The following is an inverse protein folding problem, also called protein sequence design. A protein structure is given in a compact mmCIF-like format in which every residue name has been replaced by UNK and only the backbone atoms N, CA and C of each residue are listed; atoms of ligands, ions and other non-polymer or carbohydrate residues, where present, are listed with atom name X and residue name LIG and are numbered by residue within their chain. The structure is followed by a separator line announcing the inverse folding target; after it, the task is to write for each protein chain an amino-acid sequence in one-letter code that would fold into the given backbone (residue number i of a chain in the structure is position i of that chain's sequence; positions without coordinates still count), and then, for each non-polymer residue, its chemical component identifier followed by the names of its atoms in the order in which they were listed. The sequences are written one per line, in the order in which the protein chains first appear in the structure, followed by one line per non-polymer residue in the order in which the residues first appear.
data_IF_186705710710
#
_entry.id   IF_186705710710
#
_cell.length_a   1.000
_cell.length_b   1.000
_cell.length_c   1.000
_cell.angle_alpha   90.00
_cell.angle_beta   90.00
_cell.angle_gamma   90.00
#
_symmetry.space_group_name_H-M   'P 1'
#
loop_
_entity.id
_entity.type
_entity.pdbx_description
1 polymer ?
#
# COMPACT_ATOMS: atom_id res chain seq x y z
N UNK A 1 -23.56 -9.27 5.66
CA UNK A 1 -23.03 -8.09 4.91
C UNK A 1 -22.72 -6.81 6.24
N UNK A 2 -23.45 -6.16 7.31
CA UNK A 2 -23.20 -5.52 8.00
C UNK A 2 -22.86 -5.73 9.54
N UNK A 3 -23.03 -7.09 10.05
CA UNK A 3 -22.41 -7.97 10.85
C UNK A 3 -20.79 -7.74 10.78
N UNK A 4 -20.31 -8.58 9.35
CA UNK A 4 -19.32 -9.20 8.87
C UNK A 4 -18.26 -7.77 8.61
N UNK A 5 -18.85 -6.51 8.57
CA UNK A 5 -18.20 -5.65 7.68
C UNK A 5 -17.98 -4.33 9.27
N UNK A 6 -19.11 -4.53 10.02
CA UNK A 6 -18.66 -4.28 11.34
C UNK A 6 -17.59 -5.16 12.00
N UNK A 7 -17.75 -5.95 12.04
CA UNK A 7 -16.60 -7.25 12.76
C UNK A 7 -15.38 -7.00 11.59
N UNK A 8 -15.45 -6.71 10.45
CA UNK A 8 -14.14 -6.02 9.79
C UNK A 8 -13.78 -4.50 10.50
N UNK A 9 -14.25 -3.71 10.30
CA UNK A 9 -14.23 -2.01 10.48
C UNK A 9 -14.31 -1.89 12.01
N UNK A 10 -15.04 -2.44 12.61
CA UNK A 10 -15.19 -2.19 14.38
C UNK A 10 -14.26 -3.18 15.34
N UNK A 11 -14.20 -4.04 14.94
CA UNK A 11 -13.40 -5.03 15.98
C UNK A 11 -12.19 -5.73 14.72
N UNK A 12 -11.69 -5.26 13.79
CA UNK A 12 -10.47 -6.02 13.19
C UNK A 12 -10.30 -7.17 13.13
N UNK A 13 -11.56 -7.76 12.64
CA UNK A 13 -11.54 -9.54 12.32
C UNK A 13 -11.24 -9.71 10.98
N UNK A 14 -10.00 -10.00 10.65
CA UNK A 14 -9.91 -10.27 8.86
C UNK A 14 -10.88 -10.99 8.18
N UNK A 15 -10.86 -10.72 6.92
CA UNK A 15 -11.94 -10.73 6.13
C UNK A 15 -12.22 -12.63 5.96
N UNK A 16 -10.82 -13.50 6.23
CA UNK A 16 -11.34 -14.84 5.66
C UNK A 16 -11.79 -15.57 6.94
N UNK A 17 -11.46 -14.60 8.32
CA UNK A 17 -11.76 -15.51 9.38
C UNK A 17 -13.33 -14.67 9.80
N UNK A 18 -14.06 -13.55 9.27
CA UNK A 18 -15.59 -13.27 8.79
C UNK A 18 -15.94 -14.14 8.12
N UNK A 19 -15.90 -14.29 6.94
CA UNK A 19 -16.10 -15.22 6.10
C UNK A 19 -16.77 -17.00 6.77
N UNK A 20 -15.68 -17.55 7.67
CA UNK A 20 -16.28 -18.11 8.51
C UNK A 20 -17.20 -18.33 9.66
N UNK A 21 -17.07 -16.96 9.91
CA UNK A 21 -18.01 -16.88 11.04
C UNK A 21 -19.47 -17.17 10.52
N UNK A 22 -19.79 -16.16 8.84
CA UNK A 22 -21.10 -16.51 8.47
C UNK A 22 -22.06 -17.21 8.57
N UNK A 23 -21.52 -18.66 7.86
CA UNK A 23 -22.14 -20.12 7.99
C UNK A 23 -22.62 -20.43 9.52
N UNK A 24 -21.71 -20.07 9.85
CA UNK A 24 -21.80 -20.34 11.76
C UNK A 24 -23.07 -19.30 12.47
N UNK A 25 -22.95 -18.01 11.82
CA UNK A 25 -24.10 -16.95 12.13
C UNK A 25 -25.65 -17.13 11.61
N UNK A 26 -25.68 -17.30 10.28
CA UNK A 26 -26.27 -18.22 9.33
C UNK A 26 -27.21 -19.91 10.08
N UNK A 27 -26.70 -19.88 10.66
CA UNK A 27 -27.25 -21.51 11.00
C UNK A 27 -27.77 -21.28 12.36
N UNK A 28 -27.02 -20.06 13.44
CA UNK A 28 -28.20 -19.61 14.96
C UNK A 28 -29.10 -18.54 14.09
N UNK A 29 -29.32 -17.75 13.13
CA UNK A 29 -30.39 -17.06 12.90
C UNK A 29 -31.40 -18.28 12.13
N UNK A 30 -31.60 -19.25 11.47
CA UNK A 30 -32.50 -20.32 10.69
C UNK A 30 -32.68 -20.83 12.25
N UNK A 31 -32.13 -21.36 13.38
CA UNK A 31 -32.50 -21.74 14.16
C UNK A 31 -33.46 -21.19 15.23
N UNK A 32 -33.07 -19.78 15.37
CA UNK A 32 -33.71 -19.08 16.34
C UNK A 32 -34.61 -18.91 15.38
N UNK A 33 -34.87 -18.41 14.12
CA UNK A 33 -36.20 -18.58 13.28
C UNK A 33 -37.23 -19.61 13.47
N UNK A 34 -36.68 -20.52 13.33
CA UNK A 34 -37.39 -21.89 13.44
C UNK A 34 -38.21 -22.15 14.61
N UNK A 35 -37.61 -21.63 15.60
CA UNK A 35 -38.39 -21.61 17.35
C UNK A 35 -39.65 -20.51 17.49
N UNK A 36 -39.56 -19.56 16.65
CA UNK A 36 -40.33 -18.69 17.29
C UNK A 36 -41.55 -19.09 15.92
N UNK A 37 -42.74 -19.45 16.32
CA UNK A 37 -43.89 -19.17 15.45
C UNK A 37 -44.37 -18.35 14.51
N UNK A 38 -43.77 -17.32 14.10
CA UNK A 38 -44.39 -15.66 13.17
C UNK A 38 -44.04 -16.33 11.72
N UNK A 39 -45.01 -15.55 11.04
CA UNK A 39 -44.55 -15.42 9.61
C UNK A 39 -43.46 -15.92 9.25
N UNK A 40 -43.42 -16.14 7.84
CA UNK A 40 -42.61 -16.08 7.28
C UNK A 40 -41.97 -13.93 7.00
N UNK A 41 -41.05 -14.16 7.47
CA UNK A 41 -40.60 -12.50 7.32
C UNK A 41 -39.49 -12.80 6.20
N UNK A 42 -39.55 -11.42 5.09
CA UNK A 42 -38.75 -11.85 3.53
C UNK A 42 -37.38 -11.80 4.07
N UNK A 43 -36.89 -13.70 3.12
CA UNK A 43 -35.80 -14.14 3.47
C UNK A 43 -34.36 -12.99 3.95
N UNK A 44 -34.26 -13.22 4.83
CA UNK A 44 -32.87 -12.02 4.96
C UNK A 44 -31.79 -13.11 3.94
N UNK A 45 -31.41 -12.97 2.69
CA UNK A 45 -30.87 -13.72 2.34
C UNK A 45 -28.89 -12.86 2.56
N UNK A 46 -28.31 -13.45 2.87
CA UNK A 46 -27.13 -12.79 3.62
C UNK A 46 -26.32 -13.27 2.17
N UNK A 47 -25.86 -12.44 1.75
CA UNK A 47 -24.82 -12.67 0.51
C UNK A 47 -23.78 -13.02 0.97
N UNK A 48 -23.37 -14.47 0.37
CA UNK A 48 -22.46 -15.33 0.77
C UNK A 48 -20.66 -15.05 0.74
N UNK A 49 -20.83 -14.00 -0.65
CA UNK A 49 -19.37 -13.40 -0.99
C UNK A 49 -19.38 -11.83 -0.56
N UNK A 50 -18.43 -11.50 0.18
CA UNK A 50 -17.91 -10.27 0.72
C UNK A 50 -17.06 -9.60 -0.67
N UNK A 51 -16.17 -10.19 -1.41
CA UNK A 51 -16.02 -9.48 -2.53
C UNK A 51 -16.37 -8.16 -2.86
N UNK A 52 -18.29 -8.59 -3.45
CA UNK A 52 -18.93 -7.70 -4.25
C UNK A 52 -19.34 -6.50 -2.98
N UNK A 53 -19.17 -6.55 -1.91
CA UNK A 53 -19.46 -5.12 -0.59
C UNK A 53 -18.03 -4.48 -0.81
N UNK A 54 -16.72 -5.51 -0.63
CA UNK A 54 -15.84 -4.54 -0.52
C UNK A 54 -15.41 -3.73 -2.30
N UNK A 55 -15.67 -4.07 -3.07
CA UNK A 55 -15.43 -3.87 -4.48
C UNK A 55 -16.95 -2.55 -4.44
N UNK A 56 -18.21 -2.58 -3.79
CA UNK A 56 -19.21 -2.09 -4.05
C UNK A 56 -18.94 -0.30 -2.98
N UNK A 57 -18.53 -1.00 -1.95
CA UNK A 57 -18.17 0.01 -0.91
C UNK A 57 -16.14 0.74 -1.07
N UNK A 58 -15.45 0.67 -2.05
CA UNK A 58 -14.46 0.59 -2.57
C UNK A 58 -13.75 0.68 -1.08
N UNK A 59 -13.48 -0.24 -0.32
CA UNK A 59 -12.83 -0.29 0.75
C UNK A 59 -11.53 -1.47 0.41
N UNK A 60 -11.64 -1.33 -0.67
CA UNK A 60 -10.29 -2.53 -1.35
C UNK A 60 -9.24 -1.50 -1.67
N UNK A 61 -7.73 -1.87 -1.42
CA UNK A 61 -7.09 -1.12 -1.79
C UNK A 61 -6.71 -0.83 -3.14
N UNK A 62 -6.81 -0.11 -3.84
CA UNK A 62 -6.51 0.22 -5.27
C UNK A 62 -5.05 -0.87 -5.63
N UNK A 63 -4.83 -1.60 -6.53
CA UNK A 63 -3.55 -1.94 -6.82
C UNK A 63 -3.64 -2.03 -8.07
N UNK A 64 -1.87 -2.14 -8.07
CA UNK A 64 -1.11 -2.50 -9.75
C UNK A 64 -0.45 -3.45 -9.45
N UNK A 65 -0.82 -4.85 -10.45
CA UNK A 65 0.01 -5.96 -10.12
C UNK A 65 0.76 -5.75 -11.79
N UNK A 66 2.39 -5.42 -11.16
CA UNK A 66 3.49 -5.67 -11.97
C UNK A 66 4.36 -6.84 -12.06
N UNK A 67 4.45 -7.57 -13.68
CA UNK A 67 5.65 -8.22 -13.86
C UNK A 67 6.88 -7.84 -13.52
N UNK A 68 7.54 -8.16 -12.23
CA UNK A 68 8.72 -8.09 -11.51
C UNK A 68 9.59 -9.27 -12.20
N UNK A 69 10.70 -9.01 -12.80
CA UNK A 69 11.64 -9.90 -13.28
C UNK A 69 12.37 -10.60 -12.10
N UNK A 70 12.47 -11.65 -12.15
CA UNK A 70 12.90 -12.88 -11.34
C UNK A 70 14.03 -12.72 -10.82
N UNK A 71 15.09 -12.14 -11.35
CA UNK A 71 16.90 -11.63 -11.10
C UNK A 71 16.60 -10.50 -11.02
N UNK A 72 16.57 -9.51 -11.51
CA UNK A 72 16.45 -7.80 -11.50
C UNK A 72 15.75 -6.92 -10.58
N UNK A 73 14.59 -7.86 -10.51
CA UNK A 73 13.14 -7.14 -10.21
C UNK A 73 12.94 -5.87 -10.95
N UNK A 74 13.04 -5.61 -12.32
CA UNK A 74 13.12 -4.55 -12.90
C UNK A 74 11.05 -4.88 -13.05
N UNK A 75 10.58 -3.52 -12.82
CA UNK A 75 8.79 -3.63 -13.66
C UNK A 75 8.77 -3.76 -14.93
N UNK A 76 8.34 -4.35 -14.86
CA UNK A 76 8.09 -4.71 -16.95
C UNK A 76 6.68 -4.60 -17.75
N UNK A 77 6.33 -3.30 -16.84
CA UNK A 77 4.24 -3.00 -16.83
C UNK A 77 3.74 -4.10 -16.05
N UNK A 78 2.71 -4.28 -16.57
CA UNK A 78 1.35 -4.46 -15.95
C UNK A 78 0.96 -6.11 -16.47
N UNK A 79 0.61 -7.00 -15.80
CA UNK A 79 0.33 -8.22 -16.05
C UNK A 79 -0.70 -8.42 -16.95
N UNK A 80 -1.88 -7.92 -16.80
CA UNK A 80 -2.78 -7.63 -18.03
C UNK A 80 -2.78 -7.09 -19.57
N UNK A 81 -1.19 -6.61 -18.91
CA UNK A 81 -0.99 -6.02 -20.73
C UNK A 81 -0.19 -6.92 -21.81
N UNK A 82 0.54 -7.74 -21.44
CA UNK A 82 0.75 -9.10 -21.59
C UNK A 82 0.40 -9.19 -23.02
N UNK A 83 1.07 -9.29 -24.18
CA UNK A 83 0.54 -9.96 -25.69
C UNK A 83 1.64 -10.74 -26.49
N UNK A 84 3.49 -10.34 -26.08
CA UNK A 84 4.21 -10.93 -26.30
C UNK A 84 4.15 -12.65 -26.10
N UNK A 85 4.29 -13.68 -27.24
CA UNK A 85 4.48 -15.17 -26.84
C UNK A 85 5.43 -15.25 -25.77
N UNK A 86 6.63 -14.62 -25.79
CA UNK A 86 7.79 -14.52 -24.59
C UNK A 86 8.12 -13.87 -24.16
N UNK A 87 7.62 -13.42 -23.00
CA UNK A 87 8.06 -11.72 -22.85
C UNK A 87 9.52 -12.26 -21.89
N UNK A 88 10.32 -10.93 -21.98
CA UNK A 88 11.80 -11.27 -21.52
C UNK A 88 11.97 -9.66 -20.99
N UNK A 89 12.51 -9.96 -19.62
CA UNK A 89 13.22 -8.59 -19.37
C UNK A 89 13.80 -7.82 -20.21
N UNK A 90 13.14 -6.30 -20.13
CA UNK A 90 13.66 -5.31 -20.73
C UNK A 90 14.39 -4.12 -19.95
N UNK A 91 14.89 -4.53 -19.19
CA UNK A 91 15.16 -3.82 -18.04
C UNK A 91 16.34 -2.70 -19.06
N UNK A 92 16.95 -3.24 -20.13
CA UNK A 92 17.92 -1.86 -21.25
C UNK A 92 17.30 -1.43 -21.95
N UNK A 93 15.81 -1.33 -22.25
CA UNK A 93 15.11 -0.59 -23.35
C UNK A 93 15.29 0.66 -22.84
N UNK A 94 15.51 1.13 -21.46
CA UNK A 94 16.46 2.97 -21.88
C UNK A 94 17.52 2.96 -21.89
N UNK A 95 18.04 3.65 -23.27
CA UNK A 95 19.35 4.22 -23.48
C UNK A 95 20.53 4.52 -22.43
N UNK A 96 19.77 5.20 -21.12
CA UNK A 96 20.51 5.89 -20.26
C UNK A 96 20.39 4.78 -19.05
N UNK A 97 20.67 3.79 -19.19
CA UNK A 97 20.08 2.57 -17.92
C UNK A 97 21.74 1.92 -17.88
N UNK A 98 22.60 2.20 -17.32
CA UNK A 98 23.76 1.69 -16.80
C UNK A 98 23.94 0.06 -15.91
N UNK A 99 22.65 0.00 -15.85
CA UNK A 99 22.43 -1.07 -14.93
C UNK A 99 22.87 -2.73 -15.62
N UNK A 100 23.35 -3.45 -15.20
CA UNK A 100 23.78 -4.71 -15.51
C UNK A 100 22.53 -5.45 -16.64
N UNK A 101 23.22 -6.06 -18.03
CA UNK A 101 22.14 -6.59 -18.66
C UNK A 101 21.01 -7.92 -17.97
N UNK A 102 20.35 -7.66 -18.26
CA UNK A 102 19.24 -8.84 -17.66
C UNK A 102 18.01 -9.24 -19.00
N UNK A 103 17.85 -10.57 -19.45
CA UNK A 103 17.34 -11.31 -20.31
C UNK A 103 16.05 -12.26 -20.13
N UNK A 104 16.28 -12.57 -18.65
CA UNK A 104 15.41 -13.15 -18.12
C UNK A 104 14.20 -13.80 -18.51
N UNK A 105 13.49 -15.16 -18.58
CA UNK A 105 12.19 -15.29 -19.14
C UNK A 105 11.03 -14.69 -17.57
N UNK A 106 9.97 -14.06 -18.17
CA UNK A 106 9.35 -13.47 -17.20
C UNK A 106 7.98 -14.29 -16.98
N UNK A 107 7.75 -15.48 -17.34
CA UNK A 107 6.53 -16.02 -16.69
C UNK A 107 5.93 -16.96 -17.89
N UNK A 108 5.09 -17.59 -18.49
CA UNK A 108 4.68 -18.35 -19.28
C UNK A 108 3.34 -18.21 -19.68
N UNK A 109 2.71 -18.62 -20.64
CA UNK A 109 1.21 -18.61 -20.97
C UNK A 109 0.64 -20.01 -20.64
N UNK A 110 -0.51 -19.88 -20.33
CA UNK A 110 -1.31 -21.26 -19.99
C UNK A 110 -2.42 -21.27 -20.72
N UNK A 111 -3.28 -22.36 -21.39
CA UNK A 111 -4.13 -22.53 -21.76
C UNK A 111 -5.42 -23.36 -21.08
N UNK A 112 -6.35 -22.68 -20.68
CA UNK A 112 -7.51 -23.71 -19.99
C UNK A 112 -8.69 -23.67 -20.83
N UNK A 113 -9.05 -24.59 -20.82
CA UNK A 113 -10.36 -24.83 -21.41
C UNK A 113 -11.17 -24.77 -20.31
N UNK A 114 -12.38 -23.56 -20.69
CA UNK A 114 -13.52 -23.08 -19.66
C UNK A 114 -14.81 -23.87 -19.89
N UNK A 115 -15.40 -24.65 -19.05
CA UNK A 115 -16.67 -25.60 -19.31
C UNK A 115 -17.67 -24.22 -19.45
N UNK A 116 -17.92 -23.92 -20.74
CA UNK A 116 -19.14 -23.12 -20.95
C UNK A 116 -20.02 -23.85 -20.44
N UNK A 117 -21.67 -23.32 -19.83
CA UNK A 117 -23.25 -24.13 -20.09
C UNK A 117 -23.26 -24.22 -21.40
N UNK A 118 -23.11 -23.30 -22.26
CA UNK A 118 -23.57 -23.18 -23.46
C UNK A 118 -22.67 -23.63 -24.50
N UNK A 119 -22.25 -24.65 -25.54
CA UNK A 119 -21.89 -25.55 -26.35
C UNK A 119 -20.95 -25.00 -27.34
N UNK A 120 -20.06 -23.31 -26.34
CA UNK A 120 -18.61 -23.53 -27.35
C UNK A 120 -17.55 -23.35 -26.73
N UNK A 121 -16.72 -24.43 -26.92
CA UNK A 121 -15.42 -24.44 -26.20
C UNK A 121 -14.65 -23.38 -26.36
N UNK A 122 -14.35 -22.12 -25.58
CA UNK A 122 -13.62 -20.76 -25.54
C UNK A 122 -11.99 -21.54 -25.41
N UNK A 123 -11.12 -21.35 -25.85
CA UNK A 123 -9.81 -21.48 -25.35
C UNK A 123 -9.53 -20.15 -24.56
N UNK A 124 -9.11 -20.59 -23.45
CA UNK A 124 -8.88 -18.73 -22.47
C UNK A 124 -7.17 -18.53 -22.44
N UNK A 125 -6.56 -18.06 -23.27
CA UNK A 125 -5.13 -18.00 -23.41
C UNK A 125 -4.86 -16.89 -21.50
N UNK A 126 -3.87 -17.09 -20.88
CA UNK A 126 -3.65 -16.17 -19.72
C UNK A 126 -2.22 -16.54 -19.41
N UNK A 127 -1.61 -15.12 -19.14
CA UNK A 127 -0.13 -15.52 -18.99
C UNK A 127 0.14 -15.11 -17.76
N UNK A 128 1.00 -16.12 -16.73
CA UNK A 128 1.41 -16.53 -15.55
C UNK A 128 2.96 -15.64 -14.65
N UNK A 129 3.11 -14.70 -14.44
CA UNK A 129 4.38 -14.53 -14.66
C UNK A 129 5.50 -15.03 -13.52
N UNK A 130 6.17 -15.37 -13.78
CA UNK A 130 7.68 -15.89 -12.66
C UNK A 130 7.29 -15.52 -11.34
N UNK A 131 6.87 -13.94 -11.21
CA UNK A 131 7.05 -13.63 -10.42
C UNK A 131 6.45 -11.48 -10.18
N UNK A 132 5.75 -11.50 -9.45
CA UNK A 132 4.75 -10.42 -9.55
C UNK A 132 4.99 -9.63 -8.17
N UNK A 133 4.93 -7.91 -8.92
CA UNK A 133 5.00 -7.15 -7.51
C UNK A 133 3.65 -6.39 -7.52
N UNK A 134 3.16 -6.23 -5.96
CA UNK A 134 1.77 -5.39 -6.09
C UNK A 134 1.89 -4.18 -5.46
N UNK A 135 1.26 -3.36 -6.25
CA UNK A 135 1.89 -1.84 -5.75
C UNK A 135 0.30 -1.35 -5.69
N UNK A 136 0.30 -0.73 -4.35
CA UNK A 136 -0.89 -0.11 -3.91
C UNK A 136 -0.45 1.26 -4.22
N UNK A 137 -2.03 1.81 -5.10
CA UNK A 137 -1.98 2.87 -5.84
C UNK A 137 -1.76 4.50 -4.34
N UNK A 138 -0.58 5.59 -4.34
CA UNK A 138 -0.63 6.00 -3.39
C UNK A 138 -1.67 6.96 -3.54
N UNK A 139 -1.74 8.03 -4.69
CA UNK A 139 -2.74 8.99 -4.34
C UNK A 139 -4.42 8.16 -4.12
N UNK A 140 -4.26 7.02 -4.56
CA UNK A 140 -6.06 6.40 -4.13
C UNK A 140 -5.87 6.19 -2.37
N UNK A 141 -4.91 5.67 -2.00
CA UNK A 141 -4.32 5.75 -0.23
C UNK A 141 -4.59 6.91 0.27
N UNK A 142 -3.96 8.03 -0.24
CA UNK A 142 -3.82 9.24 0.03
C UNK A 142 -4.76 10.39 -0.10
N UNK A 143 -5.81 10.06 -0.82
CA UNK A 143 -7.82 10.83 -1.09
C UNK A 143 -8.32 10.19 0.29
N UNK A 144 -7.92 8.43 0.20
CA UNK A 144 -9.07 7.99 1.24
C UNK A 144 -8.45 8.80 2.75
N UNK A 145 -7.49 8.64 3.28
CA UNK A 145 -6.73 9.03 3.91
C UNK A 145 -7.29 10.25 4.15
N UNK A 146 -7.25 11.30 3.58
CA UNK A 146 -7.55 12.57 3.60
C UNK A 146 -8.95 13.43 3.81
N UNK A 147 -9.53 11.48 3.37
CA UNK A 147 -11.26 11.70 3.76
C UNK A 147 -11.90 11.47 5.09
N UNK A 148 -10.82 10.78 6.02
CA UNK A 148 -11.46 10.53 7.42
C UNK A 148 -11.28 11.70 8.46
N UNK A 149 -12.38 11.20 9.04
CA UNK A 149 -13.34 12.30 9.76
C UNK A 149 -12.13 12.90 10.78
N UNK A 150 -11.89 14.48 10.60
CA UNK A 150 -10.80 14.99 11.54
C UNK A 150 -9.92 14.70 11.39
N UNK A 151 -9.03 14.17 10.11
CA UNK A 151 -7.88 13.96 9.95
C UNK A 151 -7.40 15.84 9.33
N UNK A 152 -7.65 16.16 9.03
CA UNK A 152 -7.54 17.66 8.26
C UNK A 152 -6.85 18.43 9.67
N UNK A 153 -7.50 18.52 10.33
CA UNK A 153 -7.53 19.26 11.59
C UNK A 153 -6.18 18.22 12.12
N UNK A 154 -6.09 16.81 12.89
CA UNK A 154 -4.83 16.62 12.97
C UNK A 154 -3.72 16.96 12.93
N UNK A 155 -3.72 17.04 10.87
CA UNK A 155 -2.53 17.10 10.21
C UNK A 155 -1.79 18.69 10.49
N UNK A 156 -2.57 19.22 10.91
CA UNK A 156 -2.24 20.60 11.41
C UNK A 156 -1.61 21.13 13.12
N UNK A 157 -1.57 19.91 13.56
CA UNK A 157 -1.50 20.32 14.80
C UNK A 157 0.13 20.45 15.54
N UNK A 158 1.21 19.48 14.44
CA UNK A 158 2.45 19.56 14.66
C UNK A 158 2.93 21.15 14.74
N UNK A 159 1.91 22.20 14.36
CA UNK A 159 2.55 23.33 13.91
C UNK A 159 2.30 24.19 15.49
N UNK A 160 1.48 23.99 16.20
CA UNK A 160 1.03 24.30 17.58
C UNK A 160 2.66 24.42 18.39
N UNK A 161 3.23 24.67 19.47
CA UNK A 161 4.13 24.96 20.18
C UNK A 161 3.81 23.51 21.42
N UNK A 162 4.08 22.01 21.00
CA UNK A 162 3.69 21.28 21.92
C UNK A 162 4.41 21.01 23.38
N UNK A 163 5.60 21.61 23.16
CA UNK A 163 7.08 21.48 24.32
C UNK A 163 7.41 22.75 25.26
N UNK A 164 7.12 23.27 26.15
CA UNK A 164 7.67 24.63 26.65
C UNK A 164 9.22 24.38 27.09
N UNK A 165 9.75 25.38 27.03
CA UNK A 165 11.25 25.64 26.61
C UNK A 165 11.59 24.86 27.44
N UNK A 166 12.90 23.93 27.99
CA UNK A 166 13.19 23.10 28.59
C UNK A 166 12.81 21.87 29.15
N UNK A 167 11.43 21.40 28.59
CA UNK A 167 10.65 20.01 28.57
C UNK A 167 12.12 18.98 27.39
N UNK A 168 11.63 17.79 28.30
CA UNK A 168 12.24 16.75 27.64
C UNK A 168 11.84 17.07 25.96
N UNK A 169 12.85 16.91 24.64
CA UNK A 169 11.92 16.61 23.40
C UNK A 169 11.02 14.77 22.98
N UNK A 170 9.70 15.26 23.27
CA UNK A 170 8.88 13.72 23.06
C UNK A 170 8.75 13.50 21.31
N UNK A 171 8.49 14.57 20.66
CA UNK A 171 8.15 14.35 18.99
C UNK A 171 9.33 14.70 18.20
N UNK A 172 9.01 14.20 16.89
CA UNK A 172 10.02 14.73 15.57
C UNK A 172 9.70 15.94 15.67
N UNK A 173 8.63 16.82 15.66
CA UNK A 173 8.84 18.13 15.65
C UNK A 173 9.62 19.04 16.68
N UNK A 174 10.09 18.41 17.80
CA UNK A 174 10.91 19.04 18.92
C UNK A 174 12.54 19.52 17.61
N UNK A 175 12.34 18.59 16.56
CA UNK A 175 13.87 18.82 16.57
C UNK A 175 13.94 19.86 15.49
N UNK A 176 14.82 20.70 15.36
CA UNK A 176 15.36 21.66 14.55
C UNK A 176 15.59 21.36 13.13
N UNK A 177 15.90 20.17 13.03
CA UNK A 177 16.19 19.79 11.42
C UNK A 177 14.86 19.47 10.80
N UNK A 178 14.32 19.24 11.26
CA UNK A 178 12.73 18.79 10.35
C UNK A 178 11.73 20.13 10.23
N UNK A 179 11.79 21.17 11.65
CA UNK A 179 10.67 22.49 11.90
C UNK A 179 11.74 23.19 10.68
N UNK A 180 13.00 23.02 10.01
CA UNK A 180 13.86 24.20 9.65
C UNK A 180 13.66 23.54 7.59
N UNK A 181 13.50 22.32 8.23
CA UNK A 181 13.43 21.86 6.31
C UNK A 181 12.96 22.57 5.17
N UNK A 182 13.72 23.29 4.64
CA UNK A 182 12.77 23.78 3.26
C UNK A 182 12.42 23.17 2.24
N UNK A 183 13.29 22.07 1.56
CA UNK A 183 13.32 21.22 0.85
C UNK A 183 14.08 21.78 -0.64
N UNK A 184 14.81 23.02 -0.36
CA UNK A 184 15.52 23.41 -1.38
C UNK A 184 16.94 23.63 -0.63
N UNK A 185 17.86 24.41 -1.77
CA UNK A 185 19.06 24.80 -1.25
C UNK A 185 19.02 25.36 -0.60
N UNK A 186 18.35 26.32 -0.63
CA UNK A 186 18.36 27.64 -0.09
C UNK A 186 17.50 28.33 1.24
N UNK A 187 18.62 28.44 1.77
CA UNK A 187 18.24 28.24 3.65
C UNK A 187 17.19 29.58 4.27
N UNK A 188 16.93 30.18 3.27
CA UNK A 188 16.07 31.61 3.01
C UNK A 188 14.45 30.78 3.18
N UNK A 189 14.22 29.99 2.18
CA UNK A 189 12.92 29.51 1.98
C UNK A 189 11.91 29.27 3.69
N UNK A 190 10.64 29.36 3.59
CA UNK A 190 10.06 29.34 4.27
C UNK A 190 10.22 27.48 4.62
N UNK A 191 10.09 27.11 5.91
CA UNK A 191 9.89 25.83 5.88
C UNK A 191 9.47 24.82 5.28
N UNK A 192 9.28 23.58 4.44
CA UNK A 192 8.13 22.94 3.84
C UNK A 192 6.78 22.63 4.66
N UNK A 193 7.11 22.59 5.79
CA UNK A 193 6.29 22.06 6.59
C UNK A 193 5.20 23.24 7.09
N UNK A 194 5.66 24.44 6.68
CA UNK A 194 4.83 25.91 6.93
C UNK A 194 3.57 26.16 5.95
N UNK A 195 4.05 25.59 5.00
CA UNK A 195 3.44 25.23 3.80
C UNK A 195 1.98 24.95 3.84
N UNK A 196 0.82 25.66 3.14
CA UNK A 196 -0.85 24.44 3.69
C UNK A 196 -0.58 23.36 2.41
N UNK A 197 -1.30 22.50 3.78
CA UNK A 197 -1.16 21.25 2.66
C UNK A 197 0.16 20.68 2.59
N UNK A 198 1.27 21.08 3.19
CA UNK A 198 2.64 19.86 3.51
C UNK A 198 1.76 18.78 4.54
N UNK A 199 2.55 17.70 3.95
CA UNK A 199 2.74 16.20 5.24
C UNK A 199 3.63 15.97 4.68
N UNK A 200 3.98 15.57 5.94
CA UNK A 200 5.43 14.91 6.16
C UNK A 200 5.18 13.25 6.26
N UNK A 201 6.03 12.43 5.80
CA UNK A 201 6.05 11.05 5.92
C UNK A 201 7.58 10.57 6.48
N UNK A 202 7.51 9.21 6.90
CA UNK A 202 8.80 8.49 7.12
C UNK A 202 8.20 7.35 6.18
N UNK A 203 9.37 6.82 5.64
CA UNK A 203 9.31 5.57 4.69
C UNK A 203 9.72 4.33 5.93
N UNK A 204 9.50 2.90 5.60
CA UNK A 204 9.74 1.99 6.81
C UNK A 204 10.32 0.85 5.31
N UNK A 205 11.03 0.27 5.57
CA UNK A 205 11.90 -1.17 4.45
C UNK A 205 12.42 -1.85 5.72
N UNK A 206 11.83 -3.04 5.27
CA UNK A 206 12.90 -4.12 5.78
C UNK A 206 12.80 -5.26 5.69
N UNK A 207 13.24 -6.17 5.77
CA UNK A 207 13.02 -7.59 5.52
C UNK A 207 13.52 -8.46 6.01
N UNK A 208 12.32 -9.45 6.97
CA UNK A 208 12.92 -10.55 7.82
C UNK A 208 12.54 -12.12 6.99
N UNK A 209 12.90 -13.05 8.16
CA UNK A 209 13.01 -14.49 7.36
C UNK A 209 10.84 -14.53 8.24
N UNK A 210 10.01 -14.76 7.32
CA UNK A 210 8.75 -15.06 8.26
C UNK A 210 8.37 -16.41 9.06
N UNK A 211 9.08 -17.33 8.44
CA UNK A 211 9.40 -18.67 9.29
C UNK A 211 10.60 -19.13 10.37
N UNK A 212 10.73 -17.82 10.27
CA UNK A 212 12.51 -18.09 11.25
C UNK A 212 13.74 -18.66 10.78
N UNK A 213 14.30 -19.67 11.49
CA UNK A 213 15.54 -20.35 11.40
C UNK A 213 15.29 -21.75 10.46
N UNK A 214 13.87 -22.27 10.46
CA UNK A 214 13.05 -23.60 10.04
C UNK A 214 13.16 -23.62 8.40
N UNK A 215 13.46 -22.25 7.86
CA UNK A 215 12.90 -22.38 6.04
C UNK A 215 14.09 -21.58 5.80
N UNK A 216 15.36 -21.76 4.68
CA UNK A 216 16.16 -20.83 4.51
C UNK A 216 15.78 -20.34 3.40
N UNK A 217 14.37 -19.86 2.90
CA UNK A 217 13.81 -19.01 1.64
C UNK A 217 12.46 -18.90 1.42
N UNK A 218 12.50 -18.03 2.82
CA UNK A 218 10.75 -17.20 3.06
C UNK A 218 11.33 -15.78 3.48
N UNK A 219 12.04 -14.91 2.65
CA UNK A 219 11.85 -13.64 3.03
C UNK A 219 10.57 -12.61 2.99
N UNK A 220 10.31 -12.16 4.19
CA UNK A 220 9.10 -11.18 3.69
C UNK A 220 9.39 -9.89 3.91
N UNK A 221 9.29 -9.03 3.21
CA UNK A 221 9.61 -7.23 3.41
C UNK A 221 8.64 -6.53 3.03
N UNK A 222 7.64 -5.69 3.91
CA UNK A 222 6.94 -4.20 3.79
C UNK A 222 8.00 -3.01 3.50
N UNK A 223 7.35 -2.74 2.29
CA UNK A 223 7.62 -1.22 2.43
C UNK A 223 6.06 -0.21 2.60
N UNK A 224 6.61 0.21 3.82
CA UNK A 224 5.46 1.19 4.54
C UNK A 224 6.11 2.73 4.11
N UNK A 225 4.59 3.45 4.18
CA UNK A 225 4.72 5.42 4.84
C UNK A 225 4.06 5.51 5.72
N UNK A 226 4.73 6.14 7.05
CA UNK A 226 4.03 6.54 7.91
C UNK A 226 3.52 8.04 8.49
N UNK A 227 2.88 8.79 8.22
CA UNK A 227 2.55 10.51 8.27
C UNK A 227 3.19 10.66 9.42
N UNK A 228 4.09 11.61 9.56
CA UNK A 228 4.69 12.51 10.86
C UNK A 228 3.83 13.45 11.47
N UNK A 229 3.02 13.62 10.50
CA UNK A 229 2.13 15.06 11.31
C UNK A 229 1.33 14.75 12.02
N UNK A 230 0.71 12.99 12.02
CA UNK A 230 -0.39 12.90 13.36
C UNK A 230 0.91 12.75 14.42
N UNK A 231 0.00 12.76 15.82
CA UNK A 231 0.72 12.03 17.20
C UNK A 231 0.81 10.67 16.99
N UNK A 232 1.61 10.53 18.10
CA UNK A 232 2.28 8.88 17.97
C UNK A 232 1.23 7.69 18.08
N UNK A 233 -0.63 8.63 18.96
CA UNK A 233 -1.15 7.69 19.41
C UNK A 233 -1.82 7.08 17.69
N UNK A 234 -1.90 8.37 17.00
CA UNK A 234 -2.54 7.66 16.23
C UNK A 234 -1.61 7.54 14.57
N UNK A 235 -0.48 7.73 14.70
CA UNK A 235 0.25 7.61 13.32
C UNK A 235 0.58 6.38 13.26
N UNK A 236 1.25 5.20 13.65
CA UNK A 236 0.56 3.76 13.92
C UNK A 236 -0.68 2.63 13.60
N UNK A 237 -1.70 3.50 13.87
CA UNK A 237 -3.02 2.85 13.36
C UNK A 237 -3.24 2.43 12.64
N UNK A 238 -3.44 1.00 11.64
CA UNK A 238 -3.98 0.44 10.68
C UNK A 238 -3.64 1.12 9.48
N UNK A 239 -5.16 2.47 10.11
CA UNK A 239 -6.10 3.24 8.91
C UNK A 239 -4.94 4.16 8.44
N UNK A 240 -4.13 4.47 9.51
CA UNK A 240 -2.90 5.60 8.87
C UNK A 240 -1.65 5.16 8.81
N UNK A 241 -1.17 3.90 8.29
CA UNK A 241 -0.41 3.53 7.85
C UNK A 241 -0.60 3.22 6.06
N UNK A 242 0.53 3.73 5.43
CA UNK A 242 -0.07 2.91 3.98
C UNK A 242 1.30 2.27 3.87
N UNK A 243 0.94 1.29 2.67
CA UNK A 243 1.65 -0.12 2.53
C UNK A 243 2.02 0.06 0.72
N UNK A 244 3.19 0.48 0.71
CA UNK A 244 3.13 0.39 -0.96
C UNK A 244 3.34 -0.89 -1.58
N UNK A 245 3.93 -2.12 -0.91
CA UNK A 245 3.82 -3.11 -1.25
C UNK A 245 4.79 -4.10 -0.72
N UNK A 246 4.76 -5.77 -1.19
CA UNK A 246 5.19 -6.59 -0.25
C UNK A 246 6.76 -7.22 -1.18
N UNK A 247 7.86 -7.34 -0.22
CA UNK A 247 9.53 -7.48 -1.23
C UNK A 247 8.98 -8.92 -0.19
N UNK A 248 8.86 -9.60 -1.76
CA UNK A 248 8.69 -10.95 -1.15
C UNK A 248 10.14 -11.65 -2.08
N UNK A 249 10.38 -13.08 -0.93
CA UNK A 249 12.07 -13.96 -0.95
C UNK A 249 12.43 -14.73 -2.40
N UNK A 250 13.26 -15.16 -2.27
CA UNK A 250 13.80 -16.11 -1.04
C UNK A 250 14.54 -15.48 -0.48
N UNK A 251 15.18 -14.38 -0.72
CA UNK A 251 16.04 -13.24 0.23
C UNK A 251 15.88 -12.30 -0.15
N UNK A 252 16.55 -10.91 0.90
CA UNK A 252 16.52 -9.05 0.94
C UNK A 252 16.87 -9.62 -0.78
N UNK A 253 16.45 -8.13 -1.14
CA UNK A 253 16.80 -7.32 -2.62
C UNK A 253 18.25 -6.96 -2.14
N UNK A 254 18.79 -6.74 -3.22
CA UNK A 254 19.84 -5.90 -3.40
C UNK A 254 19.40 -4.29 -3.43
N UNK A 255 20.43 -3.53 -3.57
CA UNK A 255 20.15 -2.17 -3.66
C UNK A 255 19.50 -1.23 -4.85
N UNK A 256 20.08 -2.43 -5.82
CA UNK A 256 19.38 -2.35 -7.52
C UNK A 256 17.93 -2.84 -7.59
N UNK A 257 17.96 -4.00 -6.71
CA UNK A 257 16.46 -4.60 -6.84
C UNK A 257 15.10 -3.35 -6.47
N UNK A 258 15.87 -3.36 -5.34
CA UNK A 258 15.19 -2.77 -4.17
C UNK A 258 14.55 -0.82 -4.87
N UNK A 259 15.68 -0.57 -5.54
CA UNK A 259 15.56 0.87 -6.57
C UNK A 259 14.39 0.51 -7.38
N UNK A 260 14.64 -0.67 -8.48
CA UNK A 260 13.34 -0.93 -8.89
C UNK A 260 11.70 -1.18 -8.21
N UNK A 261 11.20 -2.08 -7.15
CA UNK A 261 10.38 -2.40 -6.38
C UNK A 261 9.67 -0.69 -5.94
N UNK A 262 10.81 -0.11 -5.62
CA UNK A 262 10.00 1.28 -4.99
C UNK A 262 10.27 2.24 -6.62
N UNK A 263 10.34 2.27 -7.71
CA UNK A 263 9.88 2.87 -8.76
C UNK A 263 8.91 3.21 -8.59
N UNK A 264 7.35 2.65 -9.10
CA UNK A 264 6.03 2.96 -8.43
C UNK A 264 5.81 4.23 -7.24
N UNK A 265 6.68 3.59 -6.35
CA UNK A 265 6.40 4.57 -5.19
C UNK A 265 7.03 6.52 -5.60
N UNK A 266 8.53 5.78 -6.16
CA UNK A 266 8.91 7.22 -6.67
C UNK A 266 8.21 8.04 -7.65
N UNK A 267 7.84 7.37 -8.49
CA UNK A 267 7.25 8.43 -9.47
C UNK A 267 5.93 9.01 -8.73
N UNK A 268 5.35 8.55 -7.61
CA UNK A 268 3.33 9.33 -7.42
C UNK A 268 4.46 9.97 -6.46
N UNK A 269 5.72 10.03 -5.61
CA UNK A 269 6.12 11.10 -4.70
C UNK A 269 7.06 12.28 -5.67
N UNK A 270 7.17 11.67 -6.64
CA UNK A 270 8.17 13.19 -7.86
C UNK A 270 6.80 13.86 -8.08
N UNK A 271 5.14 13.29 -8.63
CA UNK A 271 4.43 14.44 -8.53
C UNK A 271 3.94 15.27 -7.38
N UNK A 272 3.38 14.47 -6.17
CA UNK A 272 3.10 15.34 -4.93
C UNK A 272 4.10 15.89 -4.15
N UNK A 273 5.59 16.39 -4.49
CA UNK A 273 6.67 17.16 -4.08
C UNK A 273 6.30 18.50 -4.72
N UNK A 274 6.16 18.33 -6.53
CA UNK A 274 5.58 19.30 -7.02
C UNK A 274 4.39 19.83 -6.48
N UNK A 275 3.37 18.68 -6.30
CA UNK A 275 2.22 19.43 -5.48
C UNK A 275 0.91 18.57 -6.00
N UNK A 276 0.20 18.27 -5.61
CA UNK A 276 -1.46 17.59 -6.50
C UNK A 276 -2.34 18.11 -5.77
N UNK A 277 -3.51 18.45 -7.03
CA UNK A 277 -4.62 18.59 -6.16
C UNK A 277 -6.01 17.38 -6.46
N UNK A 278 -6.57 16.87 -4.82
CA UNK A 278 -7.43 16.28 -4.73
C UNK A 278 -8.70 16.44 -5.28
N UNK A 279 -9.75 16.21 -5.90
CA UNK A 279 -10.65 16.49 -5.84
C UNK A 279 -11.63 17.06 -4.45
N UNK A 280 -12.78 17.90 -5.10
CA UNK A 280 -13.28 18.25 -3.51
C UNK A 280 -14.37 16.73 -3.05
N UNK A 281 -13.79 17.28 -1.77
CA UNK A 281 -14.99 15.85 -0.42
C UNK A 281 -15.75 16.35 0.10
N UNK A 282 -16.42 15.82 0.67
CA UNK A 282 -17.69 16.55 1.26
C UNK A 282 -17.25 17.17 2.45
N UNK A 283 -15.70 17.11 3.32
CA UNK A 283 -15.45 17.74 4.02
C UNK A 283 -14.37 18.97 3.52
N UNK A 284 -14.54 19.38 2.17
CA UNK A 284 -13.27 20.34 1.90
C UNK A 284 -14.26 20.87 0.20
N UNK A 285 -15.15 21.61 0.04
CA UNK A 285 -16.10 21.75 -1.55
C UNK A 285 -14.18 22.38 -2.06
N UNK A 286 -13.41 23.18 -1.94
CA UNK A 286 -12.38 23.77 -2.77
C UNK A 286 -11.49 22.25 -3.10
N UNK A 287 -11.78 21.17 -2.77
CA UNK A 287 -10.51 19.96 -2.92
C UNK A 287 -9.39 20.35 -2.29
N UNK A 288 -8.52 19.34 -1.66
CA UNK A 288 -6.91 19.84 -0.80
C UNK A 288 -5.62 19.93 -1.83
N UNK A 289 -5.19 20.88 -1.83
CA UNK A 289 -3.79 20.72 -2.25
C UNK A 289 -2.66 19.93 -1.91
N UNK A 290 -2.05 19.34 -1.81
CA UNK A 290 -1.08 18.71 -1.29
C UNK A 290 0.24 18.19 -1.88
N UNK A 291 1.07 18.57 -0.72
CA UNK A 291 2.77 18.69 -1.23
C UNK A 291 2.82 18.01 -0.06
N UNK A 292 4.13 17.02 -0.26
CA UNK A 292 4.59 15.49 0.36
C UNK A 292 6.15 15.47 0.33
N UNK A 293 6.40 15.39 1.32
CA UNK A 293 7.62 15.15 1.50
C UNK A 293 7.98 13.76 2.72
N UNK A 294 9.16 12.98 1.82
CA UNK A 294 9.75 12.37 2.92
C UNK A 294 10.78 12.72 3.92
N UNK A 295 10.99 12.51 4.98
CA UNK A 295 11.72 13.34 6.26
C UNK A 295 12.82 12.31 6.70
N UNK A 296 11.83 11.26 7.02
CA UNK A 296 13.04 9.81 8.02
C UNK A 296 12.85 8.80 7.02
N UNK A 297 13.64 7.80 7.35
CA UNK A 297 13.85 6.40 6.81
C UNK A 297 13.84 5.41 8.09
N UNK A 298 12.66 5.03 8.73
CA UNK A 298 13.36 3.51 9.89
C UNK A 298 13.50 2.36 9.05
N UNK A 299 14.71 1.94 9.16
CA UNK A 299 14.98 1.07 8.88
C UNK A 299 16.51 0.45 9.47
N UNK A 300 16.82 -1.18 9.41
CA UNK A 300 18.27 -1.18 9.93
C UNK A 300 19.31 -0.77 8.66
N UNK A 301 20.67 -1.45 9.30
CA UNK A 301 21.45 -0.57 8.54
C UNK A 301 21.45 -1.15 7.28
N UNK A 302 21.39 -2.21 7.14
CA UNK A 302 21.80 -3.04 5.70
C UNK A 302 20.16 -2.24 4.56
N UNK A 303 18.78 -2.34 5.09
CA UNK A 303 18.10 -1.74 4.47
C UNK A 303 18.50 -0.26 4.25
N UNK A 304 18.76 0.36 5.25
CA UNK A 304 19.25 1.82 4.82
C UNK A 304 20.23 2.08 3.82
N UNK A 305 21.36 1.38 4.17
CA UNK A 305 22.55 1.06 2.72
C UNK A 305 21.77 0.52 1.36
N UNK A 306 20.81 -0.03 1.19
CA UNK A 306 20.49 -0.56 -0.11
C UNK A 306 19.24 0.66 -0.45
N UNK A 307 18.58 1.34 0.53
CA UNK A 307 17.92 2.78 0.54
C UNK A 307 18.12 3.52 -0.50
N UNK A 308 19.31 4.03 0.09
CA UNK A 308 20.68 5.19 0.07
C UNK A 308 21.26 5.46 -0.48
N UNK A 309 21.29 3.94 -1.04
CA UNK A 309 22.49 3.69 -2.15
C UNK A 309 24.43 3.81 -1.60
N UNK A 310 24.09 3.73 -0.12
CA UNK A 310 25.21 3.75 0.62
C UNK A 310 25.70 2.64 0.50
N UNK A 311 26.94 2.29 0.14
CA UNK A 311 27.74 1.52 0.38
C UNK A 311 27.71 0.56 1.70
N UNK A 312 27.55 -0.70 2.28
CA UNK A 312 27.84 -1.51 3.66
C UNK A 312 28.89 -1.79 3.29
N UNK A 313 29.95 -1.04 3.99
CA UNK A 313 31.06 -1.62 4.25
C UNK A 313 31.31 -3.17 5.10
#
# INVERSE_FOLDING_TARGET
MIISSILSLRYNIPCRASQILNPSLNLLIKSSISSSGGSPTPAFHIPQDLSTIFEHLQLEPVIQNYICCPQCFFLNGFTESVTADQPHCQCHNDQNNHDPPCTQSLGKFIYSFEPHIQKTTSMKQEFIPTKHFIYQLFKNWLARFLQQAGIMEILYQHQQPQTPKGSPKCEIWDGLVWRRFTGTRNIHDAPFMSIRGAVAFSIYVDWFNAHGKSTRFSSIGPIMLICLNLPPSERLKPVNVYVAGIILGPKGPTALQLKYLLMPLIKDLKELWQGYHFLPTSTGPSGSFIRFAILMAIVDVVAMCNLTGLISH
#
